data_IF_463383241778
#
_entry.id   IF_463383241778
#
_cell.length_a   1.000
_cell.length_b   1.000
_cell.length_c   1.000
_cell.angle_alpha   90.00
_cell.angle_beta   90.00
_cell.angle_gamma   90.00
#
_symmetry.space_group_name_H-M   'P 1'
#
loop_
_entity.id
_entity.type
_entity.pdbx_description
1 polymer ?
#
# COMPACT_ATOMS: atom_id res chain seq x y z
N UNK A 1 1.13 -16.31 -25.23
CA UNK A 1 2.14 -16.70 -23.87
C UNK A 1 1.46 -16.44 -22.47
N UNK A 2 1.81 -17.35 -21.77
CA UNK A 2 1.17 -17.17 -20.24
C UNK A 2 1.94 -15.39 -19.51
N UNK A 3 1.01 -14.71 -19.16
CA UNK A 3 2.09 -13.56 -18.39
C UNK A 3 2.51 -14.15 -17.18
N UNK A 4 3.32 -14.21 -16.75
CA UNK A 4 4.43 -14.79 -15.33
C UNK A 4 4.79 -13.38 -14.44
N UNK A 5 4.67 -13.23 -13.25
CA UNK A 5 5.11 -12.21 -12.56
C UNK A 5 6.50 -11.56 -12.73
N UNK A 6 7.53 -12.73 -13.25
CA UNK A 6 8.85 -12.52 -13.63
C UNK A 6 9.12 -11.99 -14.82
N UNK A 7 7.67 -11.91 -15.86
CA UNK A 7 8.31 -11.11 -17.32
C UNK A 7 7.06 -9.88 -17.01
N UNK A 8 6.50 -9.27 -15.84
CA UNK A 8 6.42 -8.10 -15.39
C UNK A 8 7.00 -7.48 -15.12
N UNK A 9 7.84 -8.26 -13.73
CA UNK A 9 9.43 -7.12 -13.01
C UNK A 9 9.95 -6.53 -14.24
N UNK A 10 10.13 -7.84 -14.86
CA UNK A 10 11.46 -7.83 -16.32
C UNK A 10 10.47 -6.64 -17.04
N UNK A 11 9.67 -6.48 -17.62
CA UNK A 11 9.04 -5.39 -18.16
C UNK A 11 9.14 -4.38 -17.59
N UNK A 12 8.60 -4.05 -16.14
CA UNK A 12 8.98 -2.28 -15.80
C UNK A 12 10.26 -2.41 -15.72
N UNK A 13 11.74 -3.42 -15.00
CA UNK A 13 12.58 -2.90 -15.11
C UNK A 13 13.72 -2.42 -16.28
N UNK A 14 12.79 -2.82 -17.63
CA UNK A 14 12.94 -2.06 -19.19
C UNK A 14 12.56 -0.98 -19.04
N UNK A 15 11.18 -0.45 -18.75
CA UNK A 15 10.30 1.08 -18.98
C UNK A 15 11.05 1.98 -17.55
N UNK A 16 12.12 1.40 -16.59
CA UNK A 16 12.97 2.14 -15.56
C UNK A 16 14.36 2.65 -16.41
N UNK A 17 14.86 1.60 -16.98
CA UNK A 17 15.89 2.01 -18.04
C UNK A 17 15.55 3.13 -18.52
N UNK A 18 14.40 2.52 -19.74
CA UNK A 18 13.89 3.60 -20.81
C UNK A 18 14.00 5.10 -20.34
N UNK A 19 13.21 5.43 -18.76
CA UNK A 19 12.96 6.66 -17.52
C UNK A 19 14.19 7.24 -17.56
N UNK A 20 15.59 6.74 -17.22
CA UNK A 20 17.47 7.17 -17.21
C UNK A 20 17.93 7.79 -18.59
N UNK A 21 17.12 7.20 -19.60
CA UNK A 21 17.40 7.97 -21.20
C UNK A 21 16.90 8.84 -21.43
N UNK A 22 15.95 9.36 -21.25
CA UNK A 22 15.24 10.65 -21.33
C UNK A 22 15.46 11.57 -20.55
N UNK A 23 16.41 12.43 -21.23
CA UNK A 23 17.42 13.73 -20.22
C UNK A 23 16.54 14.79 -20.89
N UNK A 24 15.82 14.65 -21.73
CA UNK A 24 15.37 16.35 -22.54
C UNK A 24 14.27 17.16 -22.08
N UNK A 25 14.58 18.32 -22.01
CA UNK A 25 13.46 18.90 -21.01
C UNK A 25 11.95 18.52 -21.92
N UNK A 26 12.25 18.50 -22.91
CA UNK A 26 10.63 18.22 -24.13
C UNK A 26 10.12 16.87 -23.48
N UNK A 27 10.66 15.29 -23.16
CA UNK A 27 10.77 14.64 -22.98
C UNK A 27 10.17 14.63 -20.99
N UNK A 28 9.76 15.35 -20.40
CA UNK A 28 9.14 15.17 -19.16
C UNK A 28 7.98 14.97 -19.01
N UNK A 29 6.83 15.45 -19.87
CA UNK A 29 5.67 14.57 -19.83
C UNK A 29 5.43 12.63 -20.40
N UNK A 30 6.34 12.53 -21.25
CA UNK A 30 6.19 11.38 -21.28
C UNK A 30 6.93 10.78 -19.86
N UNK A 31 8.28 11.03 -19.59
CA UNK A 31 8.96 10.08 -18.32
C UNK A 31 7.73 10.21 -17.32
N UNK A 32 6.99 11.45 -17.19
CA UNK A 32 5.58 10.94 -16.42
C UNK A 32 4.44 10.51 -16.45
N UNK A 33 4.24 10.07 -18.09
CA UNK A 33 3.50 9.67 -18.07
C UNK A 33 3.92 7.39 -17.97
N UNK A 34 5.07 7.51 -18.36
CA UNK A 34 5.62 6.33 -18.20
C UNK A 34 5.58 6.31 -16.98
N UNK A 35 6.13 6.82 -15.41
CA UNK A 35 6.56 6.55 -14.23
C UNK A 35 4.65 6.43 -13.60
N UNK A 36 3.58 6.72 -14.23
CA UNK A 36 2.35 6.45 -13.90
C UNK A 36 1.95 5.14 -14.42
N UNK A 37 1.98 4.37 -15.49
CA UNK A 37 2.54 3.32 -16.14
C UNK A 37 2.43 2.50 -14.99
N UNK A 38 4.04 2.17 -14.75
CA UNK A 38 4.90 1.90 -13.76
C UNK A 38 4.37 1.64 -12.36
N UNK A 39 3.58 2.77 -12.24
CA UNK A 39 2.68 2.81 -10.73
C UNK A 39 2.00 1.81 -10.79
N UNK A 40 0.94 1.81 -12.05
CA UNK A 40 -0.14 0.93 -11.83
C UNK A 40 0.15 -0.37 -12.04
N UNK A 41 1.33 -0.53 -12.49
CA UNK A 41 1.79 -2.15 -12.35
C UNK A 41 2.55 -2.64 -11.30
N UNK A 42 2.96 -1.57 -10.27
CA UNK A 42 3.51 -2.05 -9.00
C UNK A 42 2.26 -2.11 -7.98
N UNK A 43 0.78 -1.98 -8.70
CA UNK A 43 -0.07 -1.34 -7.30
C UNK A 43 -0.50 -2.96 -6.56
N UNK A 44 -0.69 -3.13 -5.62
CA UNK A 44 -0.94 -4.36 -4.86
C UNK A 44 -2.11 -4.84 -5.70
N UNK A 45 -3.13 -4.83 -5.75
CA UNK A 45 -4.32 -4.70 -6.91
C UNK A 45 -3.84 -5.52 -7.99
N UNK A 46 -3.15 -5.10 -8.59
CA UNK A 46 -2.32 -5.15 -9.93
C UNK A 46 -1.31 -6.39 -9.90
N UNK A 47 -0.25 -6.68 -8.71
CA UNK A 47 0.02 -7.63 -8.48
C UNK A 47 -0.62 -8.70 -7.62
N UNK A 48 -1.53 -8.77 -6.79
CA UNK A 48 -3.01 -9.65 -6.36
C UNK A 48 -3.34 -10.84 -8.10
N UNK A 49 -3.91 -9.63 -8.48
CA UNK A 49 -4.60 -10.20 -10.24
C UNK A 49 -3.50 -11.20 -10.99
N UNK A 50 -2.07 -10.95 -11.33
CA UNK A 50 -0.91 -11.38 -11.35
C UNK A 50 -0.61 -12.77 -10.90
N UNK A 51 -0.93 -12.68 -9.24
CA UNK A 51 -0.81 -14.03 -8.31
C UNK A 51 -2.28 -14.43 -8.70
N UNK A 52 -3.03 -14.41 -9.35
CA UNK A 52 -4.67 -15.06 -8.98
C UNK A 52 -4.42 -15.67 -10.57
N UNK A 53 -4.14 -14.82 -11.69
CA UNK A 53 -3.90 -15.58 -13.06
C UNK A 53 -2.92 -16.58 -13.00
N UNK A 54 -1.96 -16.43 -12.54
CA UNK A 54 -0.12 -17.53 -12.42
C UNK A 54 -1.02 -18.84 -11.69
N UNK A 55 -1.52 -18.58 -10.79
CA UNK A 55 -2.29 -19.74 -9.97
C UNK A 55 -3.49 -20.83 -10.37
N UNK A 56 -3.95 -19.60 -11.65
CA UNK A 56 -5.22 -20.47 -12.39
C UNK A 56 -4.68 -21.44 -13.66
N UNK A 57 -3.61 -20.63 -14.23
CA UNK A 57 -2.16 -21.81 -15.26
C UNK A 57 -1.83 -22.54 -14.64
N UNK A 58 -1.18 -22.52 -13.30
CA UNK A 58 -0.39 -23.46 -12.75
C UNK A 58 -0.85 -24.29 -12.30
N UNK A 59 -1.90 -24.31 -11.59
CA UNK A 59 -2.47 -25.35 -10.53
C UNK A 59 -3.53 -25.89 -11.38
N UNK A 60 -4.94 -24.32 -11.91
CA UNK A 60 -6.31 -24.61 -12.39
C UNK A 60 -6.23 -25.38 -13.32
N UNK A 61 -5.22 -25.02 -13.78
CA UNK A 61 -5.28 -25.96 -15.76
C UNK A 61 -4.55 -26.57 -16.17
N UNK A 62 -3.30 -26.93 -14.88
CA UNK A 62 -2.29 -28.41 -15.14
C UNK A 62 -3.64 -29.42 -15.12
N UNK A 63 -3.57 -30.49 -16.30
CA UNK A 63 -4.22 -31.62 -16.43
C UNK A 63 -3.73 -32.38 -16.09
N UNK A 64 -1.91 -32.35 -15.06
CA UNK A 64 -1.18 -33.21 -15.33
C UNK A 64 -1.51 -33.42 -12.95
N UNK A 65 -2.12 -32.96 -12.71
CA UNK A 65 -2.06 -32.66 -11.49
C UNK A 65 -3.92 -33.39 -11.19
N UNK A 66 -3.95 -34.17 -10.12
CA UNK A 66 -5.16 -34.97 -9.59
C UNK A 66 -5.96 -33.45 -8.95
N UNK A 67 -7.98 -33.74 -8.67
CA UNK A 67 -8.26 -32.68 -7.96
C UNK A 67 -8.12 -32.58 -6.65
N UNK A 68 -7.61 -33.52 -6.14
CA UNK A 68 -6.78 -33.61 -3.92
C UNK A 68 -5.93 -32.67 -4.57
N UNK A 69 -4.61 -32.68 -5.39
CA UNK A 69 -3.44 -32.31 -5.44
C UNK A 69 -4.15 -30.62 -5.81
N UNK A 70 -4.84 -30.26 -6.59
CA UNK A 70 -5.43 -28.97 -6.86
C UNK A 70 -6.07 -27.99 -5.57
N UNK A 71 -6.85 -28.96 -5.11
CA UNK A 71 -7.60 -28.53 -3.95
C UNK A 71 -6.74 -28.45 -2.77
N UNK A 72 -5.69 -28.68 -2.47
CA UNK A 72 -4.69 -28.62 -1.27
C UNK A 72 -4.18 -27.47 -2.07
N UNK A 73 -3.41 -27.26 -3.12
CA UNK A 73 -2.78 -25.96 -3.51
C UNK A 73 -3.88 -24.51 -2.89
N UNK A 74 -5.29 -24.95 -3.76
CA UNK A 74 -6.41 -23.83 -3.67
C UNK A 74 -6.38 -23.60 -2.15
N UNK A 75 -6.79 -24.37 -1.14
CA UNK A 75 -6.96 -24.04 0.16
C UNK A 75 -5.06 -23.56 0.94
N UNK A 76 -4.10 -23.66 0.61
CA UNK A 76 -2.23 -23.06 0.98
C UNK A 76 -2.74 -22.19 0.34
N UNK A 77 -2.87 -21.46 -0.90
CA UNK A 77 -3.15 -20.41 -1.13
C UNK A 77 -4.17 -19.39 -0.71
N UNK A 78 -5.14 -19.87 -0.20
CA UNK A 78 -6.27 -18.96 0.75
C UNK A 78 -5.93 -18.53 1.79
N UNK A 79 -5.05 -19.62 2.72
CA UNK A 79 -4.97 -19.55 3.57
C UNK A 79 -3.59 -18.23 4.42
N UNK A 80 -2.62 -18.25 2.70
CA UNK A 80 -1.48 -17.06 2.93
C UNK A 80 -2.12 -16.03 2.28
N UNK A 81 -3.03 -15.62 2.25
CA UNK A 81 -3.96 -14.59 1.71
C UNK A 81 -4.69 -13.85 2.95
N UNK A 82 -5.15 -14.95 3.66
CA UNK A 82 -6.04 -14.67 4.72
C UNK A 82 -5.11 -13.89 6.06
N UNK A 83 -3.98 -14.59 5.82
CA UNK A 83 -2.99 -14.20 6.85
C UNK A 83 -2.26 -13.07 6.51
N UNK A 84 -1.82 -12.87 5.08
CA UNK A 84 -1.74 -11.48 4.79
C UNK A 84 -2.60 -10.31 4.89
N UNK A 85 -3.57 -10.59 4.72
CA UNK A 85 -4.91 -9.78 4.99
C UNK A 85 -4.83 -9.08 6.50
N UNK A 86 -4.49 -10.30 7.15
CA UNK A 86 -4.43 -10.03 8.85
C UNK A 86 -3.42 -9.02 9.01
N UNK A 87 -1.97 -8.93 9.16
CA UNK A 87 -0.94 -8.97 9.13
C UNK A 87 -1.07 -7.18 8.72
N UNK A 88 -1.60 -7.20 7.35
CA UNK A 88 -1.32 -5.59 6.79
C UNK A 88 -2.77 -4.90 7.75
N UNK A 89 -3.99 -5.19 8.25
CA UNK A 89 -4.73 -4.32 9.43
C UNK A 89 -4.32 -4.38 10.84
N UNK A 90 -3.16 -5.23 11.03
CA UNK A 90 -2.19 -4.89 12.26
C UNK A 90 -1.68 -3.99 12.37
N UNK A 91 -0.90 -3.72 11.15
CA UNK A 91 0.27 -2.65 11.30
C UNK A 91 -0.13 -1.26 11.16
N UNK A 92 -1.85 -1.05 10.39
CA UNK A 92 -1.98 0.31 10.58
C UNK A 92 -2.72 0.54 11.58
N UNK A 93 -3.09 -0.24 12.80
CA UNK A 93 -3.31 0.06 14.48
C UNK A 93 -2.42 0.49 14.83
N UNK A 94 -1.24 0.63 15.01
CA UNK A 94 -0.01 1.19 15.56
C UNK A 94 0.65 2.26 15.03
N UNK A 95 -0.10 2.86 13.98
CA UNK A 95 0.57 4.40 13.26
C UNK A 95 -0.77 5.10 14.02
N UNK A 96 -1.43 5.64 14.63
CA UNK A 96 -1.92 6.63 15.43
C UNK A 96 -1.86 7.13 16.62
N UNK A 97 -0.32 8.12 16.03
CA UNK A 97 0.42 9.15 17.19
C UNK A 97 -0.80 9.35 18.74
N UNK A 98 -0.75 9.25 19.44
CA UNK A 98 -1.73 9.97 20.79
C UNK A 98 -0.84 12.00 20.92
N UNK A 99 -1.95 12.22 19.49
CA UNK A 99 -1.46 14.19 20.16
C UNK A 99 -1.82 13.93 21.56
N UNK A 100 -0.71 14.78 22.56
CA UNK A 100 -1.02 14.88 23.87
C UNK A 100 -1.53 16.52 24.14
N UNK A 101 -2.71 16.50 24.27
CA UNK A 101 -3.77 17.97 24.60
C UNK A 101 -2.39 18.26 25.43
N UNK A 102 -1.45 19.57 25.20
CA UNK A 102 -1.16 20.74 25.95
C UNK A 102 -2.35 21.73 25.98
N UNK A 103 -2.62 21.80 27.43
CA UNK A 103 -3.50 22.75 27.62
C UNK A 103 -2.54 24.37 27.97
N UNK A 104 -3.45 25.03 26.83
CA UNK A 104 -2.53 26.46 26.41
C UNK A 104 -3.22 27.34 28.39
N UNK A 105 -2.52 27.34 29.07
CA UNK A 105 -2.60 27.94 30.53
C UNK A 105 -1.62 29.57 30.20
N UNK A 106 -2.46 31.08 29.44
CA UNK A 106 -1.90 32.29 28.98
C UNK A 106 -2.04 32.91 30.41
N UNK A 107 -1.30 33.20 30.54
CA UNK A 107 -0.64 34.13 31.95
C UNK A 107 -1.36 35.35 31.77
N UNK A 108 -1.98 36.36 32.34
CA UNK A 108 -2.48 37.70 32.19
C UNK A 108 -2.64 38.30 33.84
N UNK A 109 -1.90 39.19 34.12
CA UNK A 109 -2.14 39.82 35.71
C UNK A 109 -1.70 41.22 35.37
N UNK A 110 -3.29 41.62 35.86
CA UNK A 110 -3.08 43.28 36.45
C UNK A 110 -4.28 43.27 36.74
N UNK A 111 -4.95 44.14 37.93
CA UNK A 111 -6.20 44.57 37.73
C UNK A 111 -6.39 45.02 39.86
N UNK A 112 -6.31 46.13 40.10
CA UNK A 112 -6.52 46.76 41.55
C UNK A 112 -8.28 46.55 41.76
N UNK A 113 -7.58 46.47 43.69
CA UNK A 113 -8.49 47.54 44.38
C UNK A 113 -9.40 46.93 44.58
N UNK A 114 -10.21 46.93 46.22
CA UNK A 114 -11.01 47.17 46.57
C UNK A 114 -12.44 47.49 46.28
N UNK A 115 -13.69 46.49 47.23
CA UNK A 115 -14.65 47.34 47.88
C UNK A 115 -15.09 46.72 48.89
N UNK A 116 -15.70 47.63 49.64
CA UNK A 116 -15.66 47.12 51.07
C UNK A 116 -17.12 45.91 51.53
N UNK A 117 -17.24 45.71 52.47
CA UNK A 117 -18.44 45.57 53.59
C UNK A 117 -19.72 44.91 53.19
N UNK A 118 -19.92 43.72 54.12
CA UNK A 118 -21.55 43.58 55.03
C UNK A 118 -22.29 42.34 54.54
N UNK A 119 -22.06 41.33 55.69
CA UNK A 119 -23.15 41.15 56.54
C UNK A 119 -24.30 40.56 56.11
N UNK A 120 -24.72 39.37 55.82
CA UNK A 120 -25.82 39.35 56.55
C UNK A 120 -25.57 37.89 57.07
#
# INVERSE_FOLDING_TARGET
>A
MPIRKKDTARALGLLEEYCTKLRKPEEQQLKTAIHRVMGIFKSNLFEALLDIQEFYEVTLLNTQKSCEQKLEEVNHMADKWEKSVSIQNSELAHSACPVEEREQSSADPSGMERVESSAL
#
